data_IF_508468928281
#
_entry.id   IF_508468928281
#
_cell.length_a   1.000
_cell.length_b   1.000
_cell.length_c   1.000
_cell.angle_alpha   90.00
_cell.angle_beta   90.00
_cell.angle_gamma   90.00
#
_symmetry.space_group_name_H-M   'P 1'
#
loop_
_entity.id
_entity.type
_entity.pdbx_description
1 polymer ?
#
# COMPACT_ATOMS: atom_id res chain seq x y z
N UNK A 1 4.52 -19.09 3.11
CA UNK A 1 3.48 -18.97 3.87
C UNK A 1 2.73 -17.89 3.12
N UNK A 2 1.60 -18.01 2.98
CA UNK A 2 0.88 -16.81 2.34
C UNK A 2 0.53 -15.49 3.24
N UNK A 3 1.00 -14.47 2.73
CA UNK A 3 0.71 -13.44 3.38
C UNK A 3 -0.25 -12.48 3.34
N UNK A 4 -1.13 -12.66 2.07
CA UNK A 4 -2.54 -12.49 2.07
C UNK A 4 -3.17 -13.32 1.13
N UNK A 5 -4.46 -13.29 1.66
CA UNK A 5 -5.23 -14.64 0.58
C UNK A 5 -6.67 -13.79 0.49
N UNK A 6 -7.12 -13.65 -0.65
CA UNK A 6 -8.62 -13.57 -0.84
C UNK A 6 -9.47 -14.75 -1.15
N UNK A 7 -10.57 -14.66 -0.70
CA UNK A 7 -11.67 -15.76 -1.56
C UNK A 7 -13.24 -15.59 -1.95
N UNK A 8 -13.66 -15.42 -3.18
CA UNK A 8 -14.41 -15.00 -3.77
C UNK A 8 -14.98 -13.71 -3.07
N UNK A 9 -14.16 -12.35 -3.34
CA UNK A 9 -14.15 -10.82 -2.48
C UNK A 9 -15.07 -10.14 -3.82
N UNK A 10 -16.37 -9.82 -2.97
CA UNK A 10 -17.62 -8.72 -4.03
C UNK A 10 -17.48 -7.57 -2.84
N UNK A 11 -17.46 -6.60 -3.93
CA UNK A 11 -18.03 -5.46 -3.31
C UNK A 11 -19.21 -4.92 -3.91
N UNK A 12 -20.38 -4.41 -3.42
CA UNK A 12 -21.37 -3.83 -4.14
C UNK A 12 -22.10 -2.27 -3.46
N UNK A 13 -21.83 -1.46 -4.08
CA UNK A 13 -22.17 -0.17 -3.49
C UNK A 13 -23.66 0.44 -3.38
N UNK A 14 -23.61 1.05 -2.33
CA UNK A 14 -24.90 1.76 -2.12
C UNK A 14 -26.12 1.97 -3.56
N UNK A 15 -25.84 2.44 -3.86
CA UNK A 15 -25.93 2.68 -5.53
C UNK A 15 -25.40 2.56 -6.55
N UNK A 16 -25.08 1.52 -6.97
CA UNK A 16 -23.68 1.49 -8.00
C UNK A 16 -23.25 -0.40 -8.36
N UNK A 17 -22.96 -0.53 -9.48
CA UNK A 17 -22.35 -1.65 -9.77
C UNK A 17 -21.58 -2.93 -8.61
N UNK A 18 -22.04 -4.10 -8.69
CA UNK A 18 -21.26 -5.14 -7.93
C UNK A 18 -19.86 -5.30 -8.59
N UNK A 19 -18.72 -5.68 -7.98
CA UNK A 19 -17.64 -5.71 -8.33
C UNK A 19 -17.42 -6.81 -7.77
N UNK A 20 -16.41 -7.92 -9.06
CA UNK A 20 -16.37 -9.55 -8.14
C UNK A 20 -15.08 -9.25 -8.86
N UNK A 21 -14.02 -10.00 -7.66
CA UNK A 21 -12.73 -9.80 -7.86
C UNK A 21 -12.20 -11.42 -8.03
N UNK A 22 -11.41 -11.69 -8.56
CA UNK A 22 -10.91 -13.31 -8.69
C UNK A 22 -9.73 -13.58 -7.10
N UNK A 23 -10.08 -14.68 -6.61
CA UNK A 23 -9.56 -15.05 -5.22
C UNK A 23 -8.15 -15.57 -5.97
N UNK A 24 -7.34 -14.84 -5.04
CA UNK A 24 -5.77 -14.96 -5.14
C UNK A 24 -5.32 -15.07 -3.82
N UNK A 25 -3.57 -15.22 -3.81
CA UNK A 25 -2.62 -15.61 -2.62
C UNK A 25 -1.64 -14.68 -3.02
N UNK A 26 -0.56 -14.16 -1.66
CA UNK A 26 1.03 -13.51 -2.15
C UNK A 26 1.60 -13.91 -1.09
N UNK A 27 2.65 -14.59 -1.28
CA UNK A 27 3.78 -15.32 -0.22
C UNK A 27 4.77 -14.21 0.17
N UNK A 28 5.52 -14.50 1.25
CA UNK A 28 6.34 -14.00 1.56
C UNK A 28 7.20 -13.87 0.44
N UNK A 29 8.09 -12.10 0.08
CA UNK A 29 9.09 -12.03 -0.74
C UNK A 29 8.53 -11.91 -2.14
N UNK A 30 7.28 -11.95 -2.26
CA UNK A 30 6.15 -11.82 -3.43
C UNK A 30 5.70 -10.81 -4.11
N UNK A 31 6.09 -10.70 -5.59
CA UNK A 31 5.12 -9.39 -6.16
C UNK A 31 4.38 -9.22 -6.93
N UNK A 32 2.42 -9.38 -6.68
CA UNK A 32 1.86 -9.57 -7.44
C UNK A 32 1.39 -7.62 -7.87
N UNK A 33 1.60 -7.63 -9.50
CA UNK A 33 0.62 -6.66 -10.45
C UNK A 33 -1.08 -6.80 -10.55
N UNK A 34 -1.76 -5.89 -9.89
CA UNK A 34 -3.34 -5.77 -10.38
C UNK A 34 -3.17 -4.42 -11.34
N UNK A 35 -3.47 -5.30 -12.35
CA UNK A 35 -3.90 -4.34 -13.71
C UNK A 35 -5.45 -3.95 -14.28
N UNK A 36 -5.68 -2.83 -14.55
CA UNK A 36 -6.81 -2.62 -15.23
C UNK A 36 -6.54 -1.24 -15.58
N UNK A 37 -7.98 -1.06 -16.25
CA UNK A 37 -8.19 0.35 -16.89
C UNK A 37 -8.85 1.30 -15.91
N UNK A 38 -8.92 2.17 -16.03
CA UNK A 38 -9.73 3.07 -15.03
C UNK A 38 -11.50 2.62 -14.96
N UNK A 39 -11.75 2.80 -13.39
CA UNK A 39 -13.10 2.42 -13.15
C UNK A 39 -13.38 0.84 -13.30
N UNK A 40 -12.23 -0.08 -12.87
CA UNK A 40 -12.63 -1.43 -12.99
C UNK A 40 -12.39 -1.86 -11.57
N UNK A 41 -12.54 -1.09 -10.66
CA UNK A 41 -12.45 -1.29 -8.76
C UNK A 41 -11.43 -1.60 -8.65
N UNK A 42 -9.84 -1.38 -8.89
CA UNK A 42 -8.67 -1.25 -8.59
C UNK A 42 -8.40 -0.64 -7.16
N UNK A 43 -8.74 0.60 -6.97
CA UNK A 43 -8.76 1.37 -5.51
C UNK A 43 -9.83 0.63 -4.70
N UNK A 44 -11.06 0.52 -5.33
CA UNK A 44 -11.69 -0.54 -4.38
C UNK A 44 -11.43 -1.93 -3.77
N UNK A 45 -10.66 -2.53 -4.57
CA UNK A 45 -10.21 -4.08 -4.05
C UNK A 45 -9.00 -3.45 -2.98
N UNK A 46 -7.60 -2.59 -3.63
CA UNK A 46 -6.97 -2.48 -2.26
C UNK A 46 -7.25 -1.74 -1.23
N UNK A 47 -8.71 -1.25 -0.87
CA UNK A 47 -9.28 -0.54 0.24
C UNK A 47 -10.13 -2.03 0.86
N UNK A 48 -10.47 -3.03 0.03
CA UNK A 48 -11.11 -4.23 0.91
C UNK A 48 -9.27 -4.99 1.60
N UNK A 49 -8.07 -5.00 0.62
CA UNK A 49 -7.21 -5.83 1.60
C UNK A 49 -6.92 -5.04 2.66
N UNK A 50 -6.37 -3.36 2.59
CA UNK A 50 -6.13 -2.85 3.68
C UNK A 50 -6.99 -2.69 4.39
N UNK A 51 -8.12 -3.54 4.43
CA UNK A 51 -9.45 -3.45 5.37
C UNK A 51 -9.87 -2.26 5.82
N UNK A 52 -9.94 -0.88 4.88
CA UNK A 52 -10.15 0.06 4.61
C UNK A 52 -11.89 -0.14 4.45
N UNK A 53 -12.55 -0.97 4.12
CA UNK A 53 -13.82 -1.30 3.34
C UNK A 53 -13.96 -2.54 3.78
N UNK A 54 -15.19 -2.97 4.05
CA UNK A 54 -15.56 -4.32 4.14
C UNK A 54 -16.24 -4.64 3.12
N UNK A 55 -15.70 -5.99 3.04
CA UNK A 55 -16.72 -6.95 1.14
C UNK A 55 -17.89 -6.64 1.68
N UNK A 56 -19.02 -7.17 0.90
CA UNK A 56 -20.35 -7.32 0.44
C UNK A 56 -20.77 -9.30 0.82
N UNK A 57 -19.27 -10.05 0.04
CA UNK A 57 -19.03 -11.23 0.13
C UNK A 57 -17.69 -11.76 0.30
N UNK A 58 -17.64 -12.78 0.68
CA UNK A 58 -16.10 -13.45 0.19
C UNK A 58 -15.23 -12.91 1.55
N UNK A 59 -14.18 -12.95 1.78
CA UNK A 59 -13.20 -12.33 2.59
C UNK A 59 -11.64 -12.08 2.03
N UNK A 60 -10.74 -11.66 3.38
CA UNK A 60 -9.68 -11.34 3.29
C UNK A 60 -8.86 -11.81 4.43
N UNK A 61 -7.73 -12.24 4.03
CA UNK A 61 -6.80 -13.04 5.41
C UNK A 61 -5.66 -12.24 5.13
N UNK A 62 -5.10 -11.83 6.29
CA UNK A 62 -3.36 -11.47 5.98
C UNK A 62 -2.58 -11.87 7.32
N UNK A 63 -1.92 -12.74 7.12
CA UNK A 63 -1.06 -13.62 8.09
C UNK A 63 -1.87 -14.42 8.91
N UNK A 64 -2.76 -15.32 7.81
CA UNK A 64 -3.45 -16.24 8.83
C UNK A 64 -4.68 -15.62 9.95
N UNK A 65 -5.31 -13.97 9.31
CA UNK A 65 -6.03 -13.88 10.02
C UNK A 65 -6.94 -12.91 9.09
N UNK A 66 -7.89 -13.67 9.56
CA UNK A 66 -9.57 -12.45 8.62
C UNK A 66 -9.61 -11.49 9.09
N UNK A 67 -9.73 -10.10 8.48
CA UNK A 67 -10.03 -9.47 8.04
C UNK A 67 -11.27 -8.91 8.88
N UNK A 68 -12.68 -9.59 8.71
CA UNK A 68 -13.56 -9.73 9.00
C UNK A 68 -14.09 -10.48 10.26
N UNK A 69 -12.92 -10.56 11.31
CA UNK A 69 -13.18 -11.06 12.35
C UNK A 69 -12.75 -10.35 13.22
N UNK A 70 -12.31 -9.35 12.84
CA UNK A 70 -11.36 -8.17 13.79
C UNK A 70 -12.42 -6.82 13.43
N UNK A 71 -12.72 -5.75 14.80
CA UNK A 71 -13.79 -4.72 14.57
C UNK A 71 -13.23 -3.60 15.37
N UNK A 72 -13.36 -2.60 14.78
CA UNK A 72 -12.90 -1.65 15.51
C UNK A 72 -11.93 -0.82 15.79
N UNK A 73 -11.03 -0.59 16.79
CA UNK A 73 -9.54 -0.71 17.20
C UNK A 73 -8.63 -1.65 17.12
N UNK A 74 -9.50 -2.76 17.28
CA UNK A 74 -8.63 -4.59 16.78
C UNK A 74 -8.06 -3.97 15.57
N UNK A 75 -8.87 -4.05 14.73
CA UNK A 75 -8.87 -3.80 12.75
C UNK A 75 -7.98 -2.88 12.96
N UNK A 76 -7.97 -1.65 13.43
CA UNK A 76 -7.29 -0.46 13.21
C UNK A 76 -5.66 -0.75 13.39
N UNK A 77 -5.48 -1.21 14.76
CA UNK A 77 -4.30 -1.95 15.30
C UNK A 77 -3.45 -2.76 14.67
N UNK A 78 -4.42 -3.52 13.93
CA UNK A 78 -3.71 -5.20 13.02
C UNK A 78 -3.74 -4.43 11.93
N UNK A 79 -4.50 -3.85 11.34
CA UNK A 79 -3.91 -3.14 9.89
C UNK A 79 -2.23 -1.84 10.34
N UNK A 80 -2.63 -0.83 11.00
CA UNK A 80 -1.62 -0.51 11.31
C UNK A 80 -0.02 -1.18 11.79
N UNK A 81 -0.11 -2.34 12.01
CA UNK A 81 1.29 -3.28 12.49
C UNK A 81 1.60 -4.39 11.11
N UNK A 82 0.95 -4.54 10.41
CA UNK A 82 0.76 -5.72 9.02
C UNK A 82 0.80 -5.07 7.61
N UNK A 83 -0.24 -4.11 7.70
CA UNK A 83 -0.25 -3.48 6.27
C UNK A 83 0.00 -2.13 6.19
N UNK A 84 0.96 -1.90 5.21
CA UNK A 84 1.58 -1.02 4.78
C UNK A 84 1.05 -0.17 3.21
N UNK A 85 0.70 0.75 3.60
CA UNK A 85 -0.64 1.14 2.38
C UNK A 85 0.39 2.68 1.82
N UNK A 86 0.96 2.69 0.29
CA UNK A 86 0.91 4.01 -0.43
C UNK A 86 -0.03 4.04 -1.45
N UNK A 87 -0.73 5.18 -0.98
CA UNK A 87 -2.08 5.92 -1.79
C UNK A 87 -1.09 6.61 -2.92
N UNK A 88 -2.11 6.64 -3.97
CA UNK A 88 -1.65 7.51 -5.37
C UNK A 88 -1.43 8.61 -4.99
N UNK A 89 -2.11 9.36 -3.89
CA UNK A 89 -2.05 10.49 -2.91
C UNK A 89 -2.00 10.31 -1.84
N UNK A 90 -0.57 11.28 -1.56
CA UNK A 90 -0.08 10.94 -0.47
C UNK A 90 -0.85 11.24 1.62
N UNK A 91 -1.77 11.99 0.81
CA UNK A 91 -2.70 12.41 2.10
C UNK A 91 -1.81 12.83 3.66
N UNK A 92 -0.93 13.49 3.21
CA UNK A 92 0.13 13.98 4.26
C UNK A 92 -0.72 15.56 5.45
N UNK A 93 -0.53 15.45 6.76
CA UNK A 93 -0.95 16.12 7.66
C UNK A 93 0.22 17.44 6.89
N UNK A 94 -0.69 18.71 6.62
CA UNK A 94 0.26 19.32 5.85
C UNK A 94 0.89 20.17 7.28
N UNK A 95 0.05 20.55 8.13
CA UNK A 95 0.80 21.18 9.24
C UNK A 95 1.76 20.64 10.01
N UNK A 96 2.43 19.20 9.67
CA UNK A 96 3.43 18.56 10.18
C UNK A 96 4.79 18.48 9.40
N UNK A 97 5.94 18.10 9.83
CA UNK A 97 6.87 17.76 9.06
C UNK A 97 6.90 16.66 8.62
N UNK A 98 7.84 16.25 7.91
CA UNK A 98 8.08 14.91 7.46
C UNK A 98 8.33 13.74 8.19
N UNK A 99 9.26 13.91 9.23
CA UNK A 99 9.25 12.69 10.59
C UNK A 99 7.94 13.30 11.21
N UNK A 100 7.02 14.45 11.47
CA UNK A 100 6.11 13.89 12.35
C UNK A 100 4.69 12.98 11.35
N UNK A 101 5.33 13.59 10.09
CA UNK A 101 3.89 12.69 9.45
C UNK A 101 4.26 11.10 9.09
N UNK A 102 5.52 10.65 9.01
CA UNK A 102 5.66 9.51 9.04
C UNK A 102 5.74 8.59 10.38
N UNK A 103 5.73 9.36 11.42
CA UNK A 103 5.33 9.05 13.15
C UNK A 103 4.46 8.37 13.50
N UNK A 104 3.01 9.09 12.53
CA UNK A 104 1.78 9.00 12.70
C UNK A 104 1.39 7.52 12.83
N UNK A 105 1.82 6.97 11.36
CA UNK A 105 1.62 5.24 11.36
C UNK A 105 2.30 4.38 13.11
N UNK A 106 3.20 4.76 13.48
CA UNK A 106 3.66 3.88 14.82
C UNK A 106 2.71 4.58 15.83
N UNK A 107 2.49 6.17 15.99
CA UNK A 107 1.62 6.50 16.72
C UNK A 107 0.27 6.03 17.10
N UNK A 108 -0.69 5.51 15.92
CA UNK A 108 -1.74 5.14 15.53
C UNK A 108 -1.70 3.50 15.31
N UNK A 109 -0.62 2.54 15.31
CA UNK A 109 -0.77 1.30 15.46
C UNK A 109 -0.28 0.58 17.02
N UNK A 110 0.20 1.94 17.96
CA UNK A 110 1.35 1.80 19.16
C UNK A 110 2.61 0.51 19.11
N UNK A 111 2.88 0.99 17.59
CA UNK A 111 4.48 0.14 17.96
C UNK A 111 5.13 1.39 18.26
N UNK A 112 6.09 0.48 18.85
CA UNK A 112 7.18 1.52 19.70
C UNK A 112 8.41 1.22 18.54
N UNK A 113 8.24 2.56 17.61
CA UNK A 113 9.35 3.09 17.14
C UNK A 113 10.04 4.33 17.21
N UNK A 114 11.38 4.01 17.31
CA UNK A 114 12.16 5.74 17.65
C UNK A 114 12.27 6.46 16.60
N UNK A 115 12.41 7.47 16.85
CA UNK A 115 13.52 8.82 16.05
C UNK A 115 14.34 8.51 15.25
N UNK A 116 15.22 7.26 15.68
CA UNK A 116 16.81 6.98 14.91
C UNK A 116 16.01 5.77 14.01
N UNK A 117 15.17 4.82 14.15
CA UNK A 117 14.82 4.59 13.10
C UNK A 117 13.66 4.86 12.15
N UNK A 118 13.02 6.07 12.14
CA UNK A 118 12.24 6.88 11.28
C UNK A 118 13.57 7.60 10.46
N UNK A 119 14.46 8.36 11.16
CA UNK A 119 15.96 8.52 10.47
C UNK A 119 16.72 7.83 9.47
N UNK A 120 16.74 6.55 10.13
CA UNK A 120 17.35 5.58 8.86
C UNK A 120 16.67 5.12 7.77
N UNK A 121 14.97 4.92 8.30
CA UNK A 121 14.48 4.94 7.25
C UNK A 121 14.43 6.08 5.77
N UNK A 122 14.06 7.49 6.78
CA UNK A 122 14.57 8.47 5.69
C UNK A 122 15.88 8.25 4.89
N UNK A 123 17.00 8.46 5.59
CA UNK A 123 18.32 7.95 4.50
C UNK A 123 17.99 7.03 3.79
N UNK A 124 17.43 5.84 3.94
CA UNK A 124 17.59 4.66 2.81
C UNK A 124 16.43 5.49 1.65
N UNK A 125 15.84 5.98 2.10
CA UNK A 125 14.91 6.25 0.73
C UNK A 125 15.53 8.08 0.41
N UNK A 126 16.46 8.38 0.42
CA UNK A 126 17.00 9.23 0.00
C UNK A 126 16.59 10.45 0.45
N UNK A 127 15.62 11.12 1.18
CA UNK A 127 15.23 12.16 1.87
C UNK A 127 15.53 12.56 3.11
N UNK A 128 16.51 11.85 4.00
CA UNK A 128 16.99 12.30 5.79
C UNK A 128 16.87 13.92 5.59
N UNK A 129 17.47 14.44 4.80
CA UNK A 129 17.61 16.31 4.74
C UNK A 129 16.54 17.14 4.74
N UNK A 130 15.02 16.06 4.29
CA UNK A 130 13.47 17.01 4.22
C UNK A 130 13.10 16.68 6.09
N UNK A 131 13.44 16.04 6.63
CA UNK A 131 13.06 15.61 7.73
C UNK A 131 12.11 16.96 8.39
N UNK A 132 12.88 17.67 8.68
CA UNK A 132 12.08 19.03 9.03
C UNK A 132 11.65 19.65 8.16
N UNK A 133 10.95 19.24 7.18
CA UNK A 133 10.57 19.97 6.08
C UNK A 133 8.93 20.32 6.39
N UNK A 134 8.20 20.92 5.65
CA UNK A 134 6.68 20.52 5.87
C UNK A 134 6.53 19.81 4.27
N UNK A 135 5.92 19.01 4.09
CA UNK A 135 5.22 18.10 3.36
C UNK A 135 5.01 18.89 1.96
N UNK A 136 4.32 20.31 1.77
CA UNK A 136 3.78 20.82 0.69
C UNK A 136 4.82 21.55 0.15
N UNK A 137 6.31 21.51 0.93
CA UNK A 137 7.32 22.04 0.29
C UNK A 137 8.41 21.05 -0.66
N UNK A 138 7.92 19.47 -0.61
CA UNK A 138 8.56 18.50 -1.44
C UNK A 138 8.03 18.58 -2.65
N UNK A 139 9.46 18.05 -3.77
CA UNK A 139 8.95 17.99 -5.08
C UNK A 139 7.87 16.37 -4.99
N UNK A 140 7.08 16.07 -6.19
CA UNK A 140 6.65 15.08 -5.85
C UNK A 140 7.17 13.93 -6.24
N UNK A 141 8.27 13.42 -5.99
CA UNK A 141 9.19 12.20 -6.08
C UNK A 141 9.74 12.25 -4.51
N UNK A 142 9.85 13.06 -3.81
CA UNK A 142 10.31 13.49 -2.35
C UNK A 142 9.03 12.95 -1.56
N UNK A 143 7.34 13.93 -1.84
CA UNK A 143 6.76 13.50 -1.11
C UNK A 143 6.39 11.52 -1.31
N UNK A 144 6.63 11.20 -2.64
CA UNK A 144 6.32 10.10 -2.73
C UNK A 144 7.12 8.81 -2.27
N UNK A 145 8.68 9.49 -1.53
CA UNK A 145 9.40 8.90 -0.73
C UNK A 145 8.99 8.54 0.89
N UNK A 146 8.81 10.05 0.78
CA UNK A 146 7.90 10.14 2.26
C UNK A 146 6.50 9.50 2.55
N UNK A 147 5.80 9.15 1.60
CA UNK A 147 4.85 8.25 1.59
C UNK A 147 5.08 6.62 1.90
N UNK A 148 6.13 6.11 0.97
CA UNK A 148 6.55 4.84 1.23
C UNK A 148 7.28 4.47 2.62
N UNK A 149 8.14 6.17 3.47
CA UNK A 149 8.51 6.05 4.57
C UNK A 149 7.14 5.39 5.64
N UNK A 150 6.63 5.78 5.80
CA UNK A 150 5.12 6.07 5.89
C UNK A 150 5.00 4.80 6.03
N UNK A 151 4.82 4.48 4.64
CA UNK A 151 4.13 2.77 5.00
C UNK A 151 4.89 1.86 5.58
N UNK A 152 6.34 1.89 5.31
CA UNK A 152 7.16 0.67 5.77
C UNK A 152 7.61 0.86 7.43
N UNK A 153 7.66 2.05 8.08
CA UNK A 153 8.34 2.51 9.19
C UNK A 153 7.39 1.00 10.64
N UNK A 154 6.62 0.65 9.76
CA UNK A 154 6.39 -0.03 11.43
C UNK A 154 6.37 -1.84 10.93
N UNK A 155 7.53 -1.60 9.79
CA UNK A 155 8.13 -3.02 9.40
C UNK A 155 6.62 -3.92 8.81
N UNK A 156 5.48 -3.50 7.96
CA UNK A 156 4.29 -4.76 7.38
C UNK A 156 5.06 -5.67 6.72
N UNK A 157 4.29 -6.87 6.97
CA UNK A 157 4.45 -7.92 5.79
C UNK A 157 3.85 -8.07 5.29
N UNK A 158 3.00 -6.84 4.35
CA UNK A 158 1.85 -6.63 3.34
C UNK A 158 2.12 -5.39 2.91
N UNK A 159 2.48 -4.88 1.91
CA UNK A 159 2.41 -3.66 1.03
C UNK A 159 1.52 -3.44 -0.01
N UNK A 160 0.55 -2.48 0.36
CA UNK A 160 -0.25 -2.15 -0.75
C UNK A 160 -0.03 -0.54 -1.20
N UNK A 161 0.50 -0.74 -2.60
CA UNK A 161 0.61 0.52 -3.53
C UNK A 161 -0.24 0.82 -4.55
N UNK A 162 -1.02 2.08 -4.64
CA UNK A 162 -1.80 2.25 -5.59
C UNK A 162 -0.87 3.30 -6.40
N UNK A 163 -1.14 3.31 -7.33
CA UNK A 163 -1.07 3.74 -8.75
C UNK A 163 0.64 4.61 -8.78
N UNK A 164 1.79 4.11 -8.00
CA UNK A 164 2.77 4.80 -6.82
C UNK A 164 3.49 5.71 -7.77
N UNK A 165 3.31 5.37 -9.14
CA UNK A 165 4.48 6.01 -10.02
C UNK A 165 3.41 7.33 -10.95
N UNK A 166 2.38 6.95 -10.86
CA UNK A 166 0.89 7.82 -11.71
C UNK A 166 1.43 9.56 -12.06
N UNK A 167 2.28 9.96 -10.96
CA UNK A 167 2.61 11.51 -10.97
C UNK A 167 3.94 11.69 -11.21
N UNK A 168 4.85 10.95 -11.55
CA UNK A 168 6.21 10.82 -11.74
C UNK A 168 6.26 10.20 -13.50
N UNK A 169 7.78 11.58 -13.57
CA UNK A 169 8.02 11.31 -15.09
C UNK A 169 9.22 9.33 -15.22
N UNK A 170 9.31 9.39 -15.97
CA UNK A 170 10.35 7.81 -16.05
C UNK A 170 11.18 7.45 -15.52
N UNK A 171 12.02 8.51 -15.62
CA UNK A 171 13.55 8.38 -14.27
C UNK A 171 12.88 8.04 -13.29
N UNK A 172 12.12 9.17 -12.01
CA UNK A 172 11.88 9.23 -10.86
C UNK A 172 10.88 7.57 -10.87
N UNK A 173 10.01 7.60 -11.77
CA UNK A 173 8.78 6.12 -11.78
C UNK A 173 9.87 5.12 -11.50
N UNK A 174 11.15 4.82 -12.29
CA UNK A 174 12.15 3.74 -11.99
C UNK A 174 12.51 3.88 -10.63
N UNK A 175 12.83 4.88 -10.50
CA UNK A 175 13.89 5.03 -9.39
C UNK A 175 13.00 4.68 -7.84
N UNK A 176 11.80 5.09 -7.66
CA UNK A 176 10.77 5.39 -6.49
C UNK A 176 10.27 3.94 -5.96
N UNK A 177 9.96 3.10 -7.73
CA UNK A 177 9.48 1.39 -7.88
C UNK A 177 10.96 0.37 -7.35
N UNK A 178 11.89 1.17 -7.48
CA UNK A 178 13.12 -0.07 -7.09
C UNK A 178 13.41 0.18 -5.65
N UNK A 179 13.53 1.61 -5.28
CA UNK A 179 13.44 1.94 -3.55
C UNK A 179 12.50 1.03 -3.00
N UNK A 180 10.63 0.85 -3.57
CA UNK A 180 9.78 0.08 -2.97
C UNK A 180 10.36 -1.03 -2.47
N UNK A 181 10.62 -1.76 -3.91
CA UNK A 181 10.95 -2.92 -4.37
C UNK A 181 12.30 -3.99 -3.01
N UNK A 182 12.90 -3.00 -2.48
CA UNK A 182 13.90 -3.24 -2.37
C UNK A 182 13.95 -3.08 -0.88
N UNK A 183 12.84 -2.19 -0.22
CA UNK A 183 12.72 -2.36 0.91
C UNK A 183 11.64 -3.11 1.36
N UNK A 184 10.92 -3.42 1.00
CA UNK A 184 10.06 -4.38 0.70
C UNK A 184 10.65 -5.58 0.56
N UNK A 185 12.01 -5.97 -0.13
CA UNK A 185 12.58 -7.23 -0.18
C UNK A 185 13.02 -7.46 1.41
N UNK A 186 13.84 -6.42 1.88
CA UNK A 186 14.46 -5.94 2.94
C UNK A 186 13.28 -6.52 4.34
N UNK A 187 12.06 -6.48 4.25
CA UNK A 187 11.19 -6.77 5.28
C UNK A 187 10.44 -8.08 5.09
N UNK A 188 11.44 -8.39 3.91
CA UNK A 188 10.42 -10.33 3.46
C UNK A 188 8.91 -9.88 3.35
N UNK A 189 8.18 -8.49 3.36
CA UNK A 189 7.08 -8.37 2.94
C UNK A 189 6.74 -9.12 1.44
N UNK A 190 4.60 -9.11 1.19
CA UNK A 190 4.82 -9.33 0.02
C UNK A 190 3.92 -8.06 -0.14
N UNK A 191 4.44 -7.55 -1.27
CA UNK A 191 4.38 -6.23 -2.44
C UNK A 191 3.79 -6.57 -3.49
N UNK A 192 1.73 -5.78 -2.91
CA UNK A 192 1.03 -5.46 -4.19
C UNK A 192 0.85 -4.30 -4.77
N UNK A 193 1.24 -4.28 -6.10
CA UNK A 193 1.03 -2.76 -6.91
C UNK A 193 -0.30 -3.02 -8.01
N UNK A 194 -0.83 -1.53 -7.18
CA UNK A 194 -2.36 -1.70 -8.31
C UNK A 194 -1.32 -0.40 -9.41
N UNK A 195 -1.82 -0.68 -10.40
CA UNK A 195 -1.60 0.00 -11.52
C UNK A 195 -2.40 -0.05 -13.04
N UNK A 196 -2.49 0.90 -14.01
CA UNK A 196 -2.77 1.28 -15.33
C UNK A 196 -1.16 1.04 -16.02
N UNK A 197 -0.41 1.18 -15.58
CA UNK A 197 0.87 1.37 -16.42
C UNK A 197 0.88 -0.19 -16.83
N UNK A 198 1.42 -0.29 -18.28
CA UNK A 198 1.53 -1.47 -18.96
C UNK A 198 2.81 -1.87 -18.78
N UNK A 199 3.80 -0.88 -18.67
CA UNK A 199 5.71 -1.09 -18.60
C UNK A 199 5.90 -1.86 -17.49
N UNK A 200 5.11 -1.83 -16.07
CA UNK A 200 5.11 -3.17 -15.51
C UNK A 200 5.02 -4.59 -15.25
N UNK A 201 4.37 -5.14 -16.57
CA UNK A 201 3.88 -6.04 -17.05
C UNK A 201 5.10 -6.82 -17.38
N UNK A 202 6.07 -6.32 -17.92
CA UNK A 202 7.17 -7.69 -18.53
C UNK A 202 8.05 -7.48 -16.94
N UNK A 203 8.29 -6.93 -16.26
CA UNK A 203 8.67 -6.98 -15.07
C UNK A 203 8.40 -7.25 -14.07
N UNK A 204 7.00 -8.02 -13.78
CA UNK A 204 6.17 -8.81 -12.47
C UNK A 204 5.59 -10.03 -13.58
N UNK A 205 6.07 -11.03 -12.82
CA UNK A 205 5.63 -12.20 -13.03
C UNK A 205 4.47 -12.85 -12.87
N UNK A 206 3.88 -12.44 -11.56
CA UNK A 206 3.03 -12.67 -11.04
C UNK A 206 1.72 -11.61 -11.48
N UNK A 207 0.73 -11.76 -11.75
CA UNK A 207 0.02 -10.32 -12.32
C UNK A 207 -1.91 -11.08 -12.37
N UNK A 208 -2.61 -10.03 -11.92
CA UNK A 208 -3.77 -10.08 -12.03
C UNK A 208 -4.59 -9.01 -13.18
N UNK A 209 -5.23 -9.56 -13.68
CA UNK A 209 -6.18 -8.39 -14.66
C UNK A 209 -7.46 -8.67 -14.37
N UNK A 210 -7.75 -6.93 -14.02
CA UNK A 210 -9.22 -6.72 -13.85
C UNK A 210 -9.68 -6.06 -14.91
N UNK A 211 -11.06 -7.07 -15.20
CA UNK A 211 -12.36 -6.63 -16.62
C UNK A 211 -12.72 -5.91 -15.91
N UNK A 212 -13.52 -5.11 -16.47
CA UNK A 212 -14.63 -3.84 -16.73
C UNK A 212 -15.85 -5.08 -16.45
N UNK A 213 -16.50 -4.65 -15.34
CA UNK A 213 -17.47 -5.06 -15.23
C UNK A 213 -18.60 -5.05 -16.64
N UNK A 214 -18.90 -6.14 -17.29
CA UNK A 214 -20.10 -6.20 -18.44
C UNK A 214 -21.66 -5.54 -17.16
N UNK A 215 -21.78 -4.31 -17.80
CA UNK A 215 -23.03 -3.52 -17.22
C UNK A 215 -24.01 -5.02 -18.02
#
# INVERSE_FOLDING_TARGET
MAIIQTTNLQYTFSKGPQLIFPSFQAEENSELLILGNSGTGKTTLLHLLAGLRKPTLGEVEVNGVRLSSLSGAALDRFRGKNIGVVFQTSHFVQSLSVMDNIMLAPYFSGNKVSKSDAERMLDRLNILSKKNKKTATLSVGEQQRAAIARALLNNPSLILADEPTSALDDENAKDVLNLLREQTHALKAALLIVTHDNRLKDEVKQRIELTALKS
#
